data_IF_421774331759
#
_entry.id   IF_421774331759
#
_cell.length_a   1.000
_cell.length_b   1.000
_cell.length_c   1.000
_cell.angle_alpha   90.00
_cell.angle_beta   90.00
_cell.angle_gamma   90.00
#
_symmetry.space_group_name_H-M   'P 1'
#
loop_
_entity.id
_entity.type
_entity.pdbx_description
1 polymer ?
#
# COMPACT_ATOMS: atom_id res chain seq x y z
N UNK A 1 5.35 9.16 72.23
CA UNK A 1 4.77 8.67 71.13
C UNK A 1 4.73 9.91 69.84
N UNK A 2 5.67 9.42 68.81
CA UNK A 2 5.73 10.25 67.74
C UNK A 2 5.05 10.13 66.57
N UNK A 3 3.66 10.81 66.43
CA UNK A 3 2.47 9.98 64.82
C UNK A 3 3.21 10.75 63.86
N UNK A 4 3.55 9.58 62.73
CA UNK A 4 3.87 9.95 61.34
C UNK A 4 2.97 9.65 60.42
N UNK A 5 2.62 11.01 59.92
CA UNK A 5 1.10 11.39 58.95
C UNK A 5 1.36 11.11 57.58
N UNK A 6 1.40 10.03 56.94
CA UNK A 6 1.83 9.81 55.72
C UNK A 6 0.73 10.71 55.33
N UNK A 7 1.00 11.77 54.47
CA UNK A 7 0.21 12.15 53.18
C UNK A 7 0.29 11.76 51.90
N UNK A 8 0.07 10.84 51.23
CA UNK A 8 -0.93 9.98 50.55
C UNK A 8 -1.13 11.34 49.24
N UNK A 9 -0.24 12.18 48.50
CA UNK A 9 -0.33 12.41 46.94
C UNK A 9 -1.28 11.46 46.39
N UNK A 10 -2.59 11.59 46.37
CA UNK A 10 -3.42 11.17 45.43
C UNK A 10 -2.97 11.59 43.54
N UNK A 11 -1.97 11.38 42.84
CA UNK A 11 -1.57 11.92 41.55
C UNK A 11 -2.98 11.45 40.52
N UNK A 12 -4.09 12.38 40.65
CA UNK A 12 -5.04 12.14 40.02
C UNK A 12 -4.33 12.37 38.74
N UNK A 13 -3.64 11.48 37.91
CA UNK A 13 -3.80 11.39 36.08
C UNK A 13 -5.30 12.21 35.40
N UNK A 14 -5.34 13.18 35.34
CA UNK A 14 -6.05 13.55 34.37
C UNK A 14 -6.22 12.69 33.02
N UNK A 15 -6.56 12.39 32.37
CA UNK A 15 -6.76 11.30 31.10
C UNK A 15 -7.32 12.72 29.92
N UNK A 16 -6.28 13.61 29.81
CA UNK A 16 -6.77 14.55 28.34
C UNK A 16 -7.03 12.98 27.53
N UNK A 17 -8.27 13.57 26.85
CA UNK A 17 -8.41 12.11 25.53
C UNK A 17 -8.27 13.22 24.32
N UNK A 18 -6.90 12.29 23.81
CA UNK A 18 -6.27 12.77 22.72
C UNK A 18 -7.31 12.80 21.69
N UNK A 19 -7.32 13.60 20.81
CA UNK A 19 -7.75 13.34 19.19
C UNK A 19 -7.96 11.81 19.13
N UNK A 20 -8.96 11.37 18.99
CA UNK A 20 -10.08 10.00 18.19
C UNK A 20 -9.48 9.82 17.27
N UNK A 21 -8.82 8.79 16.51
CA UNK A 21 -8.53 8.46 15.55
C UNK A 21 -10.06 7.48 15.02
N UNK A 22 -10.83 8.29 13.71
CA UNK A 22 -11.78 7.54 13.43
C UNK A 22 -12.09 6.89 12.35
N UNK A 23 -11.09 7.15 11.67
CA UNK A 23 -11.13 6.68 9.99
C UNK A 23 -10.06 6.63 9.67
N UNK A 24 -9.24 6.02 8.63
CA UNK A 24 -7.74 5.90 7.98
C UNK A 24 -8.31 5.38 6.44
N UNK A 25 -7.99 6.59 5.64
CA UNK A 25 -7.90 5.78 4.39
C UNK A 25 -6.66 5.96 3.67
N UNK A 26 -6.23 5.23 3.27
CA UNK A 26 -4.55 5.22 3.02
C UNK A 26 -4.52 4.56 1.33
N UNK A 27 -4.08 5.48 0.87
CA UNK A 27 -3.45 4.85 -0.71
C UNK A 27 -2.05 4.99 -1.08
N UNK A 28 -1.51 4.00 -2.19
CA UNK A 28 -0.64 3.78 -1.89
C UNK A 28 0.12 3.10 -3.21
N UNK A 29 1.40 3.13 -4.19
CA UNK A 29 1.43 3.12 -5.05
C UNK A 29 1.95 1.50 -4.90
N UNK A 30 1.82 0.79 -5.97
CA UNK A 30 2.42 -0.53 -6.32
C UNK A 30 3.84 -0.58 -5.50
N UNK A 31 4.13 -1.72 -5.37
CA UNK A 31 6.00 -1.87 -5.27
C UNK A 31 6.62 -1.77 -6.33
N UNK A 32 7.91 -2.20 -5.99
CA UNK A 32 9.17 -2.28 -7.40
C UNK A 32 8.43 -3.30 -8.33
N UNK A 33 8.89 -2.87 -9.33
CA UNK A 33 8.35 -3.63 -10.43
C UNK A 33 9.00 -3.55 -11.91
N UNK A 34 9.30 -4.77 -12.93
CA UNK A 34 10.58 -4.70 -13.92
C UNK A 34 9.35 -3.70 -15.22
N UNK A 35 10.42 -2.73 -15.75
CA UNK A 35 10.36 -2.01 -16.80
C UNK A 35 8.83 -2.65 -17.71
N UNK A 36 7.69 -1.64 -17.91
CA UNK A 36 7.05 -1.30 -18.75
C UNK A 36 7.20 -1.86 -20.28
N UNK A 37 8.23 -1.00 -20.99
CA UNK A 37 8.54 -0.93 -22.19
C UNK A 37 10.23 -1.31 -22.36
N UNK A 38 10.61 -1.68 -23.45
CA UNK A 38 12.30 -1.65 -23.46
C UNK A 38 12.82 -0.19 -24.34
N UNK A 39 13.74 0.09 -23.97
CA UNK A 39 13.99 1.16 -24.81
C UNK A 39 15.10 0.86 -25.95
N UNK A 40 14.92 1.25 -27.51
CA UNK A 40 15.12 0.67 -28.81
C UNK A 40 16.61 0.31 -28.56
N UNK A 41 17.49 1.32 -27.98
CA UNK A 41 18.79 0.56 -27.64
C UNK A 41 19.18 0.18 -25.92
N UNK A 42 18.14 -0.04 -25.66
CA UNK A 42 18.44 -0.71 -24.16
C UNK A 42 19.44 -1.99 -24.07
N UNK A 43 20.64 -1.77 -23.85
CA UNK A 43 21.62 -3.34 -24.06
C UNK A 43 20.90 -4.81 -22.96
N UNK A 44 19.72 -4.75 -21.95
CA UNK A 44 19.08 -5.43 -21.69
C UNK A 44 18.07 -6.26 -22.80
N UNK A 45 18.39 -7.90 -22.51
CA UNK A 45 17.20 -8.01 -23.27
C UNK A 45 16.06 -8.85 -22.61
N UNK A 46 14.91 -9.04 -23.05
CA UNK A 46 13.78 -9.69 -22.73
C UNK A 46 14.18 -10.57 -21.83
N UNK A 47 14.70 -11.56 -21.45
CA UNK A 47 15.23 -12.40 -21.11
C UNK A 47 16.20 -12.07 -19.72
N UNK A 48 16.36 -11.30 -19.43
CA UNK A 48 16.97 -9.89 -18.05
C UNK A 48 15.72 -10.16 -16.98
N UNK A 49 14.87 -10.08 -17.84
CA UNK A 49 13.41 -9.37 -16.58
C UNK A 49 12.96 -10.89 -16.40
N UNK A 50 12.77 -11.77 -15.76
CA UNK A 50 12.29 -13.14 -14.86
C UNK A 50 11.03 -13.02 -14.95
N UNK A 51 10.92 -11.65 -14.04
CA UNK A 51 8.90 -12.03 -13.91
C UNK A 51 8.31 -11.35 -15.72
N UNK A 52 9.00 -10.92 -16.38
CA UNK A 52 8.00 -10.44 -17.39
C UNK A 52 8.64 -8.82 -17.33
N UNK A 53 7.91 -8.15 -18.29
CA UNK A 53 7.65 -6.75 -18.00
C UNK A 53 6.68 -6.20 -17.73
N UNK A 54 6.56 -5.28 -16.47
CA UNK A 54 5.75 -4.63 -16.37
C UNK A 54 5.12 -5.36 -14.33
N UNK A 55 5.80 -6.85 -14.49
CA UNK A 55 5.70 -7.54 -13.52
C UNK A 55 6.08 -7.05 -12.15
N UNK A 56 5.36 -7.17 -11.25
CA UNK A 56 6.23 -7.15 -10.00
C UNK A 56 7.16 -7.89 -9.63
N UNK A 57 8.08 -7.17 -8.52
CA UNK A 57 9.83 -8.06 -8.12
C UNK A 57 9.31 -8.76 -6.97
N UNK A 58 10.31 -9.25 -6.50
CA UNK A 58 10.42 -9.72 -5.24
C UNK A 58 10.52 -8.88 -4.36
N UNK A 59 10.99 -8.03 -4.22
CA UNK A 59 11.53 -6.19 -3.55
C UNK A 59 10.36 -5.66 -3.84
N UNK A 60 9.54 -5.88 -4.85
CA UNK A 60 8.14 -4.99 -4.72
C UNK A 60 7.24 -5.52 -4.20
N UNK A 61 7.12 -6.87 -3.84
CA UNK A 61 6.10 -7.61 -2.86
C UNK A 61 6.90 -7.59 -1.73
N UNK A 62 8.38 -7.68 -0.93
CA UNK A 62 8.51 -7.22 0.40
C UNK A 62 8.44 -5.80 0.90
N UNK A 63 8.81 -4.98 -0.23
CA UNK A 63 8.08 -3.42 0.28
C UNK A 63 7.15 -3.38 0.53
N UNK A 64 6.23 -3.93 0.18
CA UNK A 64 4.36 -4.27 0.52
C UNK A 64 4.17 -4.79 1.26
N UNK A 65 4.91 -6.13 1.80
CA UNK A 65 5.21 -6.59 3.15
C UNK A 65 5.74 -5.82 4.22
N UNK A 66 6.62 -5.17 4.30
CA UNK A 66 6.96 -4.05 4.91
C UNK A 66 6.15 -3.35 5.34
N UNK A 67 5.61 -2.45 4.32
CA UNK A 67 4.84 -1.53 4.55
C UNK A 67 3.12 -1.90 5.40
N UNK A 68 3.15 -2.84 5.42
CA UNK A 68 1.83 -3.90 6.13
C UNK A 68 2.01 -4.36 7.54
N UNK A 69 3.63 -4.69 7.77
CA UNK A 69 4.39 -4.64 9.18
C UNK A 69 4.08 -3.26 10.11
N UNK A 70 4.63 -2.03 9.17
CA UNK A 70 4.36 -0.58 9.59
C UNK A 70 2.87 -0.48 10.06
N UNK A 71 1.98 -0.73 8.96
CA UNK A 71 0.53 -0.66 9.60
C UNK A 71 0.24 -1.27 10.20
N UNK A 72 -0.02 -2.76 10.54
CA UNK A 72 -0.34 -3.39 12.09
C UNK A 72 0.36 -2.89 12.94
N UNK A 73 1.81 -2.14 13.27
CA UNK A 73 2.35 -1.83 14.48
C UNK A 73 1.75 -0.98 14.45
N UNK A 74 1.58 0.46 14.30
CA UNK A 74 0.96 1.65 14.46
C UNK A 74 -0.31 1.41 14.61
N UNK A 75 -1.34 0.36 13.33
CA UNK A 75 -2.95 0.68 13.84
C UNK A 75 -3.39 -0.50 14.80
N UNK A 76 -2.46 -1.33 14.98
CA UNK A 76 -2.82 -2.75 15.93
C UNK A 76 -2.04 -2.45 17.47
N UNK A 77 -0.90 -2.17 17.17
CA UNK A 77 -0.17 -2.02 18.05
C UNK A 77 -0.08 -0.60 19.21
N UNK A 78 0.44 -0.09 18.24
CA UNK A 78 0.35 1.45 19.46
C UNK A 78 -0.69 1.83 19.36
N UNK A 79 -1.76 1.78 18.30
CA UNK A 79 -2.87 2.70 18.83
C UNK A 79 -3.92 2.14 19.14
N UNK A 80 -4.50 0.31 19.05
CA UNK A 80 -5.17 0.02 19.48
C UNK A 80 -6.63 0.63 18.25
N UNK A 81 -6.59 0.71 17.29
CA UNK A 81 -7.40 0.95 16.46
C UNK A 81 -8.31 -0.10 15.75
N UNK A 82 -7.29 -0.93 15.40
CA UNK A 82 -7.74 -1.93 14.22
C UNK A 82 -7.06 -3.77 15.27
N UNK A 83 -8.03 -4.23 15.26
CA UNK A 83 -8.20 -5.89 15.98
C UNK A 83 -7.43 -6.22 15.62
N UNK A 84 -6.50 -6.70 16.89
CA UNK A 84 -5.26 -8.28 16.58
C UNK A 84 -5.25 -8.93 15.55
N UNK A 85 -6.57 -9.61 15.39
CA UNK A 85 -6.93 -10.75 14.50
C UNK A 85 -8.21 -10.22 13.57
N UNK A 86 -7.67 -10.43 12.19
CA UNK A 86 -8.30 -9.84 10.63
C UNK A 86 -9.95 -9.98 11.23
N UNK A 87 -10.82 -8.54 10.85
CA UNK A 87 -12.16 -8.37 10.63
C UNK A 87 -12.24 -7.90 9.99
N UNK A 88 -13.51 -8.02 9.07
CA UNK A 88 -13.92 -7.90 7.80
C UNK A 88 -14.99 -6.46 7.73
N UNK A 89 -15.37 -6.40 8.73
CA UNK A 89 -15.87 -4.89 9.39
C UNK A 89 -14.87 -3.81 9.36
N UNK A 90 -13.81 -4.01 9.46
CA UNK A 90 -12.56 -2.89 10.21
C UNK A 90 -11.95 -2.57 9.10
N UNK A 91 -12.08 -3.55 8.22
CA UNK A 91 -10.71 -3.48 6.83
C UNK A 91 -11.62 -3.67 5.87
N UNK A 92 -11.58 -2.75 4.44
CA UNK A 92 -11.82 -2.66 3.08
C UNK A 92 -10.51 -2.16 2.73
N UNK A 93 -10.19 -3.94 1.41
CA UNK A 93 -9.17 -3.44 0.44
C UNK A 93 -9.62 -3.40 -0.87
N UNK A 94 -9.07 -1.95 -1.26
CA UNK A 94 -9.54 -2.16 -2.97
C UNK A 94 -8.30 -1.96 -3.65
N UNK A 95 -8.16 -2.74 -5.13
CA UNK A 95 -6.67 -2.53 -5.51
C UNK A 95 -7.80 -2.12 -7.15
N UNK A 96 -6.83 -1.81 -7.82
CA UNK A 96 -7.13 -1.67 -9.56
C UNK A 96 -6.54 -3.05 -10.38
N UNK A 97 -7.49 -3.14 -11.07
CA UNK A 97 -7.64 -4.41 -11.83
C UNK A 97 -6.30 -4.40 -12.84
N UNK A 98 -5.14 -5.00 -12.09
CA UNK A 98 -3.76 -5.21 -12.63
C UNK A 98 -3.06 -5.65 -11.85
N UNK A 99 -2.76 -7.31 -12.69
CA UNK A 99 -1.87 -8.01 -11.84
C UNK A 99 -0.24 -7.42 -10.78
N UNK A 100 0.07 -6.29 -10.80
CA UNK A 100 1.13 -5.76 -9.99
C UNK A 100 0.56 -5.29 -8.88
N UNK A 101 -0.62 -4.83 -8.75
CA UNK A 101 -1.76 -3.77 -8.00
C UNK A 101 -2.10 -5.02 -6.76
N UNK A 102 -2.68 -5.86 -7.56
CA UNK A 102 -3.85 -6.63 -6.43
C UNK A 102 -2.29 -7.49 -6.03
N UNK A 103 -1.26 -7.99 -6.36
CA UNK A 103 -0.18 -8.88 -5.80
C UNK A 103 0.14 -7.98 -4.42
N UNK A 104 0.41 -6.50 -5.04
CA UNK A 104 0.84 -5.54 -4.09
C UNK A 104 -0.16 -5.64 -2.81
N UNK A 105 -1.11 -5.70 -2.86
CA UNK A 105 -1.86 -5.53 -2.29
C UNK A 105 -2.32 -6.78 -1.17
N UNK A 106 -2.22 -8.17 -1.78
CA UNK A 106 -1.91 -9.02 -1.59
C UNK A 106 -0.58 -9.44 -0.16
N UNK A 107 0.66 -8.58 -0.84
CA UNK A 107 1.97 -9.00 0.15
C UNK A 107 1.61 -7.23 1.19
N UNK A 108 1.05 -5.94 0.91
CA UNK A 108 0.07 -5.90 2.35
C UNK A 108 -0.29 -6.13 3.43
N UNK A 109 -1.30 -6.85 2.67
CA UNK A 109 -2.35 -8.24 3.87
C UNK A 109 -1.77 -9.14 4.54
N UNK A 110 -0.50 -9.45 3.94
CA UNK A 110 0.32 -10.56 4.40
C UNK A 110 1.14 -9.86 5.34
N UNK A 111 1.47 -8.67 5.12
CA UNK A 111 2.39 -7.81 6.18
C UNK A 111 1.72 -7.40 7.83
N UNK A 112 0.74 -7.18 6.87
CA UNK A 112 -0.62 -7.25 8.42
C UNK A 112 -0.99 -8.09 9.51
N UNK A 113 -1.65 -9.06 8.60
CA UNK A 113 -2.04 -10.12 8.86
C UNK A 113 -1.74 -11.85 8.91
N UNK A 114 -0.72 -11.76 8.16
CA UNK A 114 -0.15 -13.98 8.56
C UNK A 114 0.57 -13.59 9.73
N UNK A 115 0.35 -14.92 10.22
CA UNK A 115 1.11 -15.37 11.23
C UNK A 115 0.68 -14.39 12.55
N UNK A 116 -0.24 -14.11 12.95
CA UNK A 116 -0.57 -13.40 13.58
C UNK A 116 -1.10 -14.41 15.32
N UNK A 117 -0.78 -14.29 16.30
CA UNK A 117 -1.02 -15.13 17.66
C UNK A 117 -2.38 -14.74 17.88
N UNK A 118 -3.10 -13.66 17.58
CA UNK A 118 -4.15 -14.03 17.65
C UNK A 118 -5.62 -14.58 17.36
N UNK A 119 -4.89 -15.13 15.67
CA UNK A 119 -5.56 -16.13 14.48
C UNK A 119 -5.83 -17.42 15.94
N UNK A 120 -7.00 -17.99 15.65
CA UNK A 120 -7.08 -19.19 15.69
C UNK A 120 -7.16 -20.42 14.64
N UNK A 121 -6.63 -21.65 14.80
CA UNK A 121 -7.27 -22.31 13.91
C UNK A 121 -8.77 -22.55 13.95
N UNK A 122 -9.08 -23.26 13.01
CA UNK A 122 -10.32 -23.47 12.76
C UNK A 122 -11.48 -22.97 12.75
N UNK A 123 -11.30 -21.56 13.44
CA UNK A 123 -12.11 -20.27 13.49
C UNK A 123 -11.40 -19.24 12.64
N UNK A 124 -10.01 -18.74 12.24
CA UNK A 124 -9.83 -17.46 11.76
C UNK A 124 -9.40 -18.41 10.44
N UNK A 125 -8.45 -19.14 10.06
CA UNK A 125 -8.22 -20.35 9.14
C UNK A 125 -8.30 -21.92 9.25
N UNK A 126 -8.37 -22.55 8.18
CA UNK A 126 -8.46 -24.48 8.26
C UNK A 126 -7.25 -24.69 8.94
N UNK A 127 -7.06 -25.54 9.77
CA UNK A 127 -6.30 -26.36 10.18
C UNK A 127 -5.72 -28.31 9.40
N UNK A 128 -5.82 -27.76 7.77
CA UNK A 128 -5.55 -28.53 7.42
C UNK A 128 -4.60 -29.33 6.32
N UNK A 129 -4.03 -30.08 5.78
CA UNK A 129 -2.63 -30.60 5.58
C UNK A 129 -2.68 -29.42 4.16
N UNK A 130 -1.61 -28.84 3.54
CA UNK A 130 -1.30 -27.78 2.77
C UNK A 130 -1.70 -26.87 2.97
N UNK A 131 -2.65 -26.04 3.73
CA UNK A 131 -3.03 -24.87 4.10
C UNK A 131 -1.91 -24.49 4.77
N UNK A 132 -1.38 -22.64 4.46
CA UNK A 132 -0.22 -22.28 5.07
C UNK A 132 -0.88 -21.82 6.74
N UNK A 133 -0.24 -22.46 7.34
CA UNK A 133 -0.34 -22.21 9.08
C UNK A 133 -0.61 -20.62 9.33
N UNK A 134 -1.17 -20.23 10.23
CA UNK A 134 -1.53 -18.75 10.04
C UNK A 134 -1.71 -17.96 8.95
N UNK A 135 -1.96 -18.30 7.95
CA UNK A 135 -2.58 -17.37 6.73
C UNK A 135 -3.88 -17.73 6.58
N UNK A 136 -4.30 -16.38 7.10
CA UNK A 136 -5.78 -15.75 6.84
C UNK A 136 -6.22 -15.22 5.30
N UNK A 137 -7.31 -15.58 4.70
CA UNK A 137 -7.21 -15.04 3.22
C UNK A 137 -8.32 -13.88 3.76
N UNK A 138 -7.48 -12.65 3.10
CA UNK A 138 -8.28 -11.18 3.25
C UNK A 138 -8.62 -10.85 1.55
N UNK A 139 -9.98 -10.63 1.88
CA UNK A 139 -10.52 -9.64 0.34
C UNK A 139 -9.79 -8.74 -0.09
N UNK A 140 -9.36 -8.91 -1.45
CA UNK A 140 -8.83 -7.48 -2.12
C UNK A 140 -9.96 -7.28 -3.46
N UNK A 141 -10.69 -6.46 -3.27
CA UNK A 141 -11.98 -6.20 -4.22
C UNK A 141 -11.44 -5.37 -5.74
N UNK A 142 -11.91 -5.59 -6.69
CA UNK A 142 -11.23 -5.07 -7.67
C UNK A 142 -12.56 -4.76 -8.95
N UNK A 143 -12.47 -4.19 -9.63
CA UNK A 143 -13.37 -3.61 -11.31
C UNK A 143 -12.59 -3.25 -12.21
N UNK A 144 -13.27 -3.89 -13.34
CA UNK A 144 -12.29 -3.93 -14.46
C UNK A 144 -12.00 -2.32 -14.75
N UNK A 145 -10.86 -2.49 -15.28
CA UNK A 145 -9.96 -1.27 -15.35
C UNK A 145 -10.61 -0.53 -16.41
N UNK A 146 -11.82 -0.40 -17.33
CA UNK A 146 -12.27 0.38 -18.21
C UNK A 146 -13.78 0.67 -17.53
N UNK A 147 -14.21 0.12 -16.15
CA UNK A 147 -15.07 0.93 -15.52
C UNK A 147 -14.58 1.24 -14.16
N UNK A 148 -13.10 1.51 -14.12
CA UNK A 148 -12.65 1.82 -12.82
C UNK A 148 -12.55 3.36 -12.99
N UNK A 149 -13.26 4.26 -12.61
CA UNK A 149 -13.51 5.77 -12.08
C UNK A 149 -13.18 6.09 -11.30
N UNK A 150 -12.05 5.49 -10.20
CA UNK A 150 -11.48 5.88 -8.75
C UNK A 150 -10.01 5.46 -9.12
N UNK A 151 -9.46 4.04 -9.28
CA UNK A 151 -8.70 3.94 -9.40
C UNK A 151 -7.70 4.21 -10.92
N UNK A 152 -8.18 4.05 -11.75
CA UNK A 152 -7.69 4.18 -13.46
C UNK A 152 -7.11 5.52 -13.73
N UNK A 153 -5.89 5.53 -13.25
CA UNK A 153 -5.22 6.93 -13.92
C UNK A 153 -5.05 7.15 -15.11
N UNK A 154 -5.55 6.40 -16.21
CA UNK A 154 -5.28 6.69 -17.55
C UNK A 154 -7.05 6.62 -18.39
N UNK A 155 -7.80 7.00 -18.06
CA UNK A 155 -9.19 7.11 -18.60
C UNK A 155 -9.17 6.74 -20.23
N UNK A 156 -10.13 6.20 -20.84
CA UNK A 156 -10.52 7.08 -22.06
C UNK A 156 -10.90 8.04 -22.16
N UNK A 157 -10.45 9.73 -22.66
CA UNK A 157 -11.34 10.67 -21.65
C UNK A 157 -10.71 11.65 -22.69
N UNK A 158 -11.06 11.78 -23.89
CA UNK A 158 -11.16 13.21 -24.85
C UNK A 158 -10.76 14.35 -24.07
N UNK A 159 -11.49 14.51 -23.03
CA UNK A 159 -11.69 15.93 -22.36
C UNK A 159 -9.68 15.77 -21.71
N UNK A 160 -9.59 15.03 -20.86
CA UNK A 160 -8.42 14.56 -20.86
C UNK A 160 -6.77 15.17 -21.57
N UNK A 161 -7.01 14.62 -22.90
CA UNK A 161 -6.14 14.87 -23.72
C UNK A 161 -6.03 16.43 -24.49
N UNK A 162 -7.30 16.91 -24.68
CA UNK A 162 -7.15 18.10 -24.53
C UNK A 162 -6.69 19.29 -23.49
N UNK A 163 -6.94 19.12 -22.21
CA UNK A 163 -6.39 19.79 -20.93
C UNK A 163 -5.53 19.30 -21.24
N UNK A 164 -4.27 18.36 -21.68
CA UNK A 164 -3.20 18.00 -21.59
C UNK A 164 -2.20 18.61 -23.01
N UNK A 165 -2.93 18.66 -24.08
CA UNK A 165 -2.46 20.01 -25.29
C UNK A 165 -2.83 21.29 -24.79
N UNK A 166 -3.63 21.52 -23.60
CA UNK A 166 -3.28 23.26 -23.45
C UNK A 166 -2.34 23.50 -22.43
N UNK A 167 -2.15 22.14 -21.35
CA UNK A 167 -0.61 22.36 -20.19
C UNK A 167 0.38 22.52 -21.29
N UNK A 168 0.46 21.29 -22.61
CA UNK A 168 1.75 21.28 -23.45
C UNK A 168 2.08 22.93 -23.73
N UNK A 169 1.14 23.63 -24.20
CA UNK A 169 1.64 25.34 -24.31
C UNK A 169 1.90 26.42 -23.58
N UNK A 170 2.43 26.19 -22.17
CA UNK A 170 2.00 26.70 -20.91
C UNK A 170 3.60 27.02 -20.83
N UNK A 171 4.34 27.88 -20.52
CA UNK A 171 5.78 28.40 -20.17
C UNK A 171 6.36 27.30 -19.37
N UNK A 172 5.57 26.96 -18.33
CA UNK A 172 6.17 25.92 -17.31
C UNK A 172 6.44 24.96 -18.05
N UNK A 173 5.89 24.07 -18.77
CA UNK A 173 5.85 23.10 -19.60
C UNK A 173 6.62 22.87 -20.43
N UNK A 174 7.06 24.14 -21.64
CA UNK A 174 7.91 23.94 -22.60
C UNK A 174 9.13 24.69 -21.92
N UNK A 175 9.58 25.14 -20.83
CA UNK A 175 10.51 25.84 -19.72
C UNK A 175 11.10 23.98 -19.59
N UNK A 176 10.03 23.53 -18.70
CA UNK A 176 10.55 21.42 -18.35
C UNK A 176 10.79 20.80 -19.07
N UNK A 177 10.59 20.97 -20.32
CA UNK A 177 10.99 20.52 -21.48
C UNK A 177 12.21 21.06 -22.27
N UNK A 178 12.50 22.06 -22.54
CA UNK A 178 13.77 22.48 -22.39
C UNK A 178 14.95 21.85 -21.31
N UNK A 179 14.80 22.08 -19.93
CA UNK A 179 15.42 21.66 -19.07
C UNK A 179 15.83 19.95 -19.54
N UNK A 180 14.90 19.59 -19.49
CA UNK A 180 15.15 17.77 -19.98
C UNK A 180 15.93 17.73 -21.13
N UNK A 181 15.88 18.07 -22.32
CA UNK A 181 16.64 18.39 -23.59
C UNK A 181 18.25 18.61 -23.16
N UNK A 182 18.22 19.31 -22.35
CA UNK A 182 19.81 20.06 -21.70
C UNK A 182 20.27 18.95 -20.75
N UNK A 183 20.04 18.12 -19.92
CA UNK A 183 19.99 17.21 -19.03
C UNK A 183 20.59 15.88 -19.82
N UNK A 184 19.42 15.59 -20.73
CA UNK A 184 19.59 14.53 -21.61
C UNK A 184 19.68 14.45 -22.74
N UNK A 185 20.74 14.97 -24.08
CA UNK A 185 21.66 15.22 -25.06
C UNK A 185 21.61 13.86 -26.00
N UNK A 186 21.31 13.15 -25.41
CA UNK A 186 21.66 11.67 -26.20
C UNK A 186 20.29 10.69 -26.36
N UNK A 187 19.60 11.33 -26.16
CA UNK A 187 17.97 10.63 -26.16
C UNK A 187 17.46 10.91 -27.36
N UNK A 188 17.19 11.34 -28.80
CA UNK A 188 17.11 10.68 -29.96
C UNK A 188 17.25 10.07 -30.71
#
# INVERSE_FOLDING_TARGET
MRSVVCIAFLLIAVKVNADQLLLVQAIWRHGDRNPKYLCPNDPNKLDTWYQGLGHITADGLKQHFDLGQLIYNEYVTIMNFLSPSYKQDEIYMRSTDVNLTLQSAYANLLGMYFNRSAHKMDVNYPGIDGWPNGFVPVAAHTILRNLDHVGNTEPDCRRQDFLFELVKQTPEYQFYVQQQRVSSPDNI
#
